data_IF_918992041373
#
_entry.id   IF_918992041373
#
_cell.length_a   1.000
_cell.length_b   1.000
_cell.length_c   1.000
_cell.angle_alpha   90.00
_cell.angle_beta   90.00
_cell.angle_gamma   90.00
#
_symmetry.space_group_name_H-M   'P 1'
#
loop_
_entity.id
_entity.type
_entity.pdbx_description
1 polymer ?
#
# COMPACT_ATOMS: atom_id res chain seq x y z
N UNK A 1 -20.47 -18.90 20.26
CA UNK A 1 -20.63 -16.94 20.29
C UNK A 1 -19.79 -16.75 19.24
N UNK A 2 -20.49 -15.93 18.00
CA UNK A 2 -20.17 -15.94 16.59
C UNK A 2 -18.43 -15.12 17.01
N UNK A 3 -17.67 -15.74 16.57
CA UNK A 3 -16.85 -14.29 16.22
C UNK A 3 -16.68 -13.52 15.49
N UNK A 4 -17.06 -12.42 15.87
CA UNK A 4 -17.16 -11.37 14.60
C UNK A 4 -15.92 -11.31 13.62
N UNK A 5 -15.65 -12.26 12.54
CA UNK A 5 -14.29 -12.39 11.64
C UNK A 5 -14.36 -11.07 11.06
N UNK A 6 -13.89 -9.78 11.90
CA UNK A 6 -13.34 -8.36 11.23
C UNK A 6 -12.35 -9.03 10.28
N UNK A 7 -12.82 -7.81 9.08
CA UNK A 7 -11.80 -7.98 7.95
C UNK A 7 -10.67 -7.45 8.10
N UNK A 8 -9.76 -6.56 8.75
CA UNK A 8 -8.71 -6.96 9.34
C UNK A 8 -8.22 -6.21 11.37
N UNK A 9 -7.18 -6.72 11.44
CA UNK A 9 -7.03 -6.92 12.83
C UNK A 9 -5.73 -5.61 13.06
N UNK A 10 -5.25 -5.08 13.92
CA UNK A 10 -6.50 -4.90 14.58
C UNK A 10 -7.83 -4.26 14.57
N UNK A 11 -8.74 -4.41 15.33
CA UNK A 11 -10.56 -4.04 15.50
C UNK A 11 -10.49 -2.48 14.51
N UNK A 12 -9.38 -1.64 15.40
CA UNK A 12 -9.85 -0.16 14.10
C UNK A 12 -9.10 0.09 12.81
N UNK A 13 -8.72 -1.20 12.30
CA UNK A 13 -8.27 -0.54 11.22
C UNK A 13 -9.50 -0.59 10.14
N UNK A 14 -10.43 -1.57 10.29
CA UNK A 14 -11.83 -1.70 10.18
C UNK A 14 -12.28 -0.12 9.54
N UNK A 15 -11.70 0.60 9.91
CA UNK A 15 -12.51 2.18 10.18
C UNK A 15 -11.92 2.86 8.72
N UNK A 16 -10.40 2.29 8.28
CA UNK A 16 -10.04 2.54 6.96
C UNK A 16 -10.74 2.76 5.86
N UNK A 17 -11.74 1.49 5.89
CA UNK A 17 -13.18 1.79 4.75
C UNK A 17 -14.14 2.97 4.80
N UNK A 18 -13.98 3.81 5.84
CA UNK A 18 -14.13 5.06 5.84
C UNK A 18 -13.55 6.24 5.52
N UNK A 19 -12.43 6.29 4.91
CA UNK A 19 -11.14 7.05 4.80
C UNK A 19 -11.87 8.04 3.60
N UNK A 20 -12.12 6.94 2.03
CA UNK A 20 -12.72 7.78 0.89
C UNK A 20 -13.70 8.57 1.23
N UNK A 21 -14.95 7.88 2.09
CA UNK A 21 -15.93 8.95 2.11
C UNK A 21 -15.79 10.16 3.20
N UNK A 22 -15.09 10.09 4.04
CA UNK A 22 -15.04 11.19 4.79
C UNK A 22 -13.94 12.19 3.99
N UNK A 23 -13.02 11.37 3.25
CA UNK A 23 -12.11 12.65 2.82
C UNK A 23 -12.95 13.42 1.40
N UNK A 24 -13.96 12.17 0.76
CA UNK A 24 -14.98 13.12 -0.38
C UNK A 24 -16.14 14.43 0.26
N UNK A 25 -16.73 13.44 1.40
CA UNK A 25 -17.26 14.96 2.25
C UNK A 25 -16.66 15.36 2.50
N UNK A 26 -15.26 15.61 3.36
CA UNK A 26 -15.21 16.92 3.48
C UNK A 26 -14.44 18.36 2.98
N UNK A 27 -14.54 17.37 1.43
CA UNK A 27 -14.04 18.49 0.44
C UNK A 27 -14.88 18.84 -0.12
N UNK A 28 -15.77 19.95 0.51
CA UNK A 28 -17.19 20.81 0.06
C UNK A 28 -16.58 21.55 -0.68
N UNK A 29 -16.24 22.23 -1.01
CA UNK A 29 -15.14 22.86 -2.47
C UNK A 29 -14.34 21.79 -3.08
N UNK A 30 -14.42 22.34 -4.54
CA UNK A 30 -13.58 21.41 -5.36
C UNK A 30 -12.09 21.48 -5.25
N UNK A 31 -11.29 20.62 -5.68
CA UNK A 31 -10.00 20.33 -5.39
C UNK A 31 -9.48 21.25 -6.57
N UNK A 32 -8.59 22.09 -6.33
CA UNK A 32 -7.75 22.99 -7.79
C UNK A 32 -6.87 22.03 -7.33
N UNK A 33 -6.50 20.93 -8.21
CA UNK A 33 -5.48 20.25 -8.48
C UNK A 33 -5.30 20.31 -9.94
N UNK A 34 -4.50 20.34 -10.35
CA UNK A 34 -3.61 20.20 -12.74
C UNK A 34 -3.79 18.57 -12.26
N UNK A 35 -4.13 18.24 -13.30
CA UNK A 35 -3.90 16.71 -14.26
C UNK A 35 -2.25 16.69 -13.69
N UNK A 36 -1.42 17.31 -14.45
CA UNK A 36 -0.16 17.08 -14.51
C UNK A 36 0.30 16.71 -13.01
N UNK A 37 0.09 17.28 -11.79
CA UNK A 37 0.05 17.27 -10.50
C UNK A 37 -0.17 15.73 -10.00
N UNK A 38 -1.40 15.52 -10.36
CA UNK A 38 -1.63 14.27 -10.21
C UNK A 38 -1.19 13.29 -10.71
N UNK A 39 -0.47 13.45 -12.45
CA UNK A 39 -0.06 12.30 -12.70
C UNK A 39 1.84 12.27 -12.14
N UNK A 40 2.19 13.38 -11.61
CA UNK A 40 3.89 13.13 -11.33
C UNK A 40 3.40 12.27 -10.01
N UNK A 41 2.55 12.50 -8.93
CA UNK A 41 1.94 12.23 -8.13
C UNK A 41 1.48 10.79 -8.18
N UNK A 42 0.94 10.37 -8.91
CA UNK A 42 0.57 9.07 -9.27
C UNK A 42 2.23 7.86 -9.61
N UNK A 43 3.36 8.46 -10.84
CA UNK A 43 4.14 8.20 -10.80
C UNK A 43 5.07 7.74 -9.96
N UNK A 44 5.31 8.90 -9.12
CA UNK A 44 5.92 8.72 -7.95
C UNK A 44 5.43 7.40 -6.93
N UNK A 45 4.25 7.57 -6.92
CA UNK A 45 3.84 6.67 -6.18
C UNK A 45 3.83 5.02 -6.80
N UNK A 46 3.69 5.28 -7.90
CA UNK A 46 4.05 3.74 -8.74
C UNK A 46 5.37 3.19 -8.70
N UNK A 47 6.32 4.12 -9.02
CA UNK A 47 8.06 4.00 -9.00
C UNK A 47 8.25 3.77 -7.60
N UNK A 48 7.32 4.13 -6.54
CA UNK A 48 8.09 4.48 -5.01
C UNK A 48 7.44 2.85 -4.63
N UNK A 49 6.41 2.77 -5.09
CA UNK A 49 5.61 1.09 -4.45
C UNK A 49 6.52 -0.21 -5.12
N UNK A 50 6.88 -0.23 -6.39
CA UNK A 50 8.23 -0.73 -6.64
C UNK A 50 9.12 -0.69 -5.32
N UNK A 51 9.48 0.08 -5.62
CA UNK A 51 11.01 -0.13 -4.59
C UNK A 51 10.51 -0.62 -3.19
N UNK A 52 9.44 -0.96 -2.54
CA UNK A 52 9.47 -1.07 -1.18
C UNK A 52 8.85 -2.59 -1.90
N UNK A 53 8.20 -2.93 -2.38
CA UNK A 53 8.08 -4.38 -2.99
C UNK A 53 9.46 -5.06 -3.59
N UNK A 54 10.52 -4.25 -3.92
CA UNK A 54 11.42 -4.92 -4.37
C UNK A 54 11.95 -5.17 -2.88
N UNK A 55 12.52 -4.09 -2.19
CA UNK A 55 12.83 -4.05 -0.47
C UNK A 55 12.33 -5.49 0.04
N UNK A 56 11.16 -5.44 -0.44
CA UNK A 56 10.28 -6.87 0.72
C UNK A 56 11.00 -8.00 0.10
N UNK A 57 11.04 -8.05 -1.30
CA UNK A 57 11.51 -9.12 -1.90
C UNK A 57 12.88 -9.76 -1.36
N UNK A 58 14.09 -8.48 -1.73
CA UNK A 58 15.46 -8.59 -1.01
C UNK A 58 15.64 -9.38 0.46
N UNK A 59 14.60 -8.58 1.00
CA UNK A 59 14.52 -8.71 2.93
C UNK A 59 13.96 -10.55 2.82
N UNK A 60 12.96 -10.64 2.00
CA UNK A 60 13.02 -12.32 2.02
C UNK A 60 14.41 -13.50 1.27
N UNK A 61 14.32 -13.15 0.28
CA UNK A 61 15.64 -13.58 -0.26
C UNK A 61 16.72 -13.65 0.74
N UNK A 62 17.47 -12.37 1.15
CA UNK A 62 18.11 -12.49 2.41
C UNK A 62 17.76 -13.24 3.97
N UNK A 63 16.78 -13.69 4.09
CA UNK A 63 16.75 -14.05 5.51
C UNK A 63 16.63 -15.89 4.87
N UNK A 64 16.46 -16.13 3.84
CA UNK A 64 16.85 -17.32 3.62
C UNK A 64 15.21 -17.98 2.77
N UNK A 65 13.91 -17.36 3.06
CA UNK A 65 12.76 -17.45 2.80
C UNK A 65 12.69 -17.67 1.32
N UNK A 66 13.54 -16.97 0.62
CA UNK A 66 13.18 -17.43 -0.60
C UNK A 66 14.70 -17.53 -1.20
N UNK A 67 14.79 -19.23 -1.93
CA UNK A 67 15.70 -19.81 -2.17
C UNK A 67 15.81 -19.11 -3.78
N UNK A 68 16.50 -18.35 -4.50
CA UNK A 68 16.33 -17.60 -5.59
C UNK A 68 17.49 -18.89 -6.23
N UNK A 69 17.12 -20.00 -6.65
CA UNK A 69 17.58 -21.10 -7.46
C UNK A 69 17.17 -20.69 -8.59
N UNK A 70 17.31 -20.31 -9.72
CA UNK A 70 16.89 -19.93 -11.16
C UNK A 70 17.12 -21.25 -11.55
N UNK A 71 15.84 -21.48 -11.59
CA UNK A 71 14.94 -22.37 -12.37
C UNK A 71 13.56 -21.85 -13.00
N UNK A 72 12.59 -21.54 -13.97
CA UNK A 72 11.67 -21.46 -14.43
C UNK A 72 10.47 -20.61 -13.31
N UNK A 73 10.46 -19.67 -14.22
CA UNK A 73 9.06 -18.72 -13.96
C UNK A 73 7.32 -19.54 -13.02
N UNK A 74 7.55 -20.35 -13.51
CA UNK A 74 6.24 -21.73 -13.64
C UNK A 74 6.30 -22.37 -11.93
N UNK A 75 7.98 -22.45 -11.19
CA UNK A 75 8.06 -22.93 -9.89
C UNK A 75 7.66 -22.18 -9.06
N UNK A 76 8.10 -20.94 -8.91
CA UNK A 76 7.83 -19.61 -8.06
C UNK A 76 6.15 -19.50 -7.86
N UNK A 77 5.68 -19.67 -9.00
CA UNK A 77 4.26 -19.34 -8.51
C UNK A 77 3.30 -20.87 -8.19
N UNK A 78 4.31 -21.77 -7.91
CA UNK A 78 3.48 -22.73 -7.09
C UNK A 78 4.40 -22.93 -5.45
N UNK A 79 5.71 -22.44 -5.89
CA UNK A 79 6.55 -21.73 -3.96
C UNK A 79 5.90 -20.61 -3.41
N UNK A 80 5.02 -19.71 -4.26
CA UNK A 80 4.54 -18.59 -3.80
C UNK A 80 2.90 -18.90 -3.10
N UNK A 81 2.84 -19.77 -3.13
CA UNK A 81 1.67 -20.79 -2.56
C UNK A 81 1.86 -21.24 -1.25
N UNK A 82 3.35 -21.83 -1.11
CA UNK A 82 4.14 -22.10 0.48
C UNK A 82 4.47 -21.03 1.16
N UNK A 83 4.54 -19.75 0.13
CA UNK A 83 4.66 -18.41 0.36
C UNK A 83 3.92 -18.01 1.49
N UNK A 84 2.42 -18.82 2.17
CA UNK A 84 1.41 -18.04 2.61
C UNK A 84 1.74 -18.30 4.06
N UNK A 85 2.70 -19.34 4.07
CA UNK A 85 3.02 -19.37 5.66
C UNK A 85 4.12 -18.58 6.13
N UNK A 86 4.44 -17.06 4.81
CA UNK A 86 5.79 -16.42 5.18
C UNK A 86 5.05 -15.06 5.51
N UNK A 87 3.51 -14.81 5.37
CA UNK A 87 3.42 -13.72 6.09
C UNK A 87 3.37 -13.66 7.68
N UNK A 88 3.58 -14.94 7.99
CA UNK A 88 3.57 -14.59 9.50
C UNK A 88 5.44 -14.82 9.90
N UNK A 89 5.87 -15.35 8.71
CA UNK A 89 7.60 -15.05 8.97
C UNK A 89 7.72 -13.86 9.30
N UNK A 90 7.28 -13.17 8.63
CA UNK A 90 7.28 -11.69 9.08
C UNK A 90 7.54 -11.18 10.51
N UNK A 91 6.20 -11.85 11.24
CA UNK A 91 6.26 -12.03 12.79
C UNK A 91 7.88 -12.90 13.41
N UNK A 92 8.29 -13.25 12.70
CA UNK A 92 9.25 -13.47 13.27
C UNK A 92 10.61 -13.44 12.65
N UNK A 93 11.01 -12.14 12.46
CA UNK A 93 11.84 -11.71 12.03
C UNK A 93 13.52 -11.28 13.21
N UNK A 94 14.32 -11.66 12.93
CA UNK A 94 15.39 -11.64 14.00
C UNK A 94 15.58 -10.02 14.32
N UNK A 95 15.56 -9.51 15.17
CA UNK A 95 15.10 -8.54 16.03
C UNK A 95 15.58 -7.69 15.44
N UNK A 96 16.71 -7.71 15.06
CA UNK A 96 18.00 -6.54 14.21
C UNK A 96 16.99 -6.35 12.80
N UNK A 97 16.31 -7.35 12.17
CA UNK A 97 15.39 -7.26 10.87
C UNK A 97 14.24 -5.77 10.90
N UNK A 98 13.29 -6.59 12.09
CA UNK A 98 12.26 -5.68 12.47
C UNK A 98 12.92 -4.12 12.58
N UNK A 99 13.66 -3.65 13.28
CA UNK A 99 13.72 -2.84 13.46
C UNK A 99 13.85 -1.84 11.76
N UNK A 100 14.41 -2.88 10.89
CA UNK A 100 14.90 -1.91 9.72
C UNK A 100 14.03 -1.57 9.25
N UNK A 101 12.82 -2.78 9.25
CA UNK A 101 11.38 -2.41 8.64
C UNK A 101 10.41 -2.10 9.04
N UNK A 102 10.70 -1.45 10.54
CA UNK A 102 9.85 -0.41 10.79
C UNK A 102 10.24 1.04 10.54
N UNK A 103 11.97 1.26 10.45
CA UNK A 103 12.26 2.12 9.98
C UNK A 103 12.14 2.88 8.23
N UNK A 104 12.09 1.16 7.66
CA UNK A 104 11.85 1.35 6.00
C UNK A 104 10.13 1.87 6.15
N UNK A 105 8.79 1.16 6.89
CA UNK A 105 7.90 1.89 6.80
C UNK A 105 7.38 3.40 7.44
N UNK A 106 8.58 3.65 7.88
CA UNK A 106 8.56 5.50 8.35
C UNK A 106 8.95 6.33 7.56
N UNK A 107 10.08 5.80 7.11
CA UNK A 107 10.96 6.43 6.06
C UNK A 107 9.60 6.72 4.54
N UNK A 108 8.97 5.40 4.30
CA UNK A 108 7.72 5.77 3.35
C UNK A 108 6.72 6.59 3.54
N UNK A 109 6.34 6.43 4.70
CA UNK A 109 6.00 7.42 5.27
C UNK A 109 5.69 9.28 5.18
N UNK A 110 7.40 9.08 5.61
CA UNK A 110 7.79 10.62 5.40
C UNK A 110 8.04 11.06 4.32
N UNK A 111 8.48 9.94 3.27
CA UNK A 111 8.06 10.56 1.88
C UNK A 111 7.40 11.19 1.56
N UNK A 112 6.03 10.28 1.30
CA UNK A 112 4.81 10.43 0.53
C UNK A 112 4.77 11.47 1.36
N UNK A 113 4.46 12.21 2.91
CA UNK A 113 4.31 12.88 3.67
C UNK A 113 5.10 14.34 2.26
N UNK A 114 6.43 14.17 2.38
CA UNK A 114 7.25 15.79 1.80
C UNK A 114 6.65 15.68 0.92
N UNK A 115 6.62 15.26 -0.53
CA UNK A 115 6.34 15.60 -2.11
C UNK A 115 5.21 16.28 -1.89
N UNK A 116 4.01 15.31 -0.80
CA UNK A 116 2.42 16.24 -0.86
C UNK A 116 2.56 16.94 -0.52
N UNK A 117 3.08 17.74 0.62
CA UNK A 117 3.38 18.95 1.26
C UNK A 117 4.01 19.75 -0.07
N UNK A 118 4.73 19.57 -0.98
CA UNK A 118 5.45 20.63 -2.17
C UNK A 118 4.24 20.22 -2.94
N UNK A 119 3.71 19.51 -2.83
CA UNK A 119 2.92 19.28 -4.48
C UNK A 119 1.86 20.33 -4.88
N UNK A 120 1.37 20.79 -3.27
CA UNK A 120 -0.05 21.76 -3.41
C UNK A 120 0.56 22.60 -1.71
N UNK A 121 -0.70 23.66 -1.96
CA UNK A 121 -0.78 25.07 -0.84
C UNK A 121 -1.77 24.91 0.07
N UNK A 122 -2.85 24.55 -0.38
CA UNK A 122 -3.49 24.24 0.29
C UNK A 122 -3.77 22.86 1.08
N UNK A 123 -4.55 23.17 2.32
CA UNK A 123 -4.33 21.97 2.91
C UNK A 123 -4.98 21.11 2.51
N UNK A 124 -6.47 21.04 2.49
CA UNK A 124 -7.34 20.11 1.29
C UNK A 124 -6.45 19.13 0.43
N UNK A 125 -6.17 20.32 -0.68
CA UNK A 125 -5.26 19.53 -1.16
C UNK A 125 -4.27 19.41 -1.48
N UNK A 126 -3.37 19.19 -0.16
CA UNK A 126 -2.29 18.27 0.11
C UNK A 126 -3.05 17.17 1.14
N UNK A 127 -3.90 16.91 1.79
CA UNK A 127 -4.81 15.86 2.09
C UNK A 127 -5.17 14.86 0.88
N UNK A 128 -5.27 15.47 -0.39
CA UNK A 128 -6.34 14.62 -1.64
C UNK A 128 -4.60 14.48 -1.89
N UNK A 129 -3.52 15.33 -2.17
CA UNK A 129 -2.34 14.46 -3.36
C UNK A 129 -1.65 13.14 -2.07
N UNK A 130 -1.72 13.56 -1.35
CA UNK A 130 -0.65 11.96 0.10
C UNK A 130 -2.30 11.24 0.23
N UNK A 131 -3.23 11.13 -0.12
CA UNK A 131 -4.32 9.85 0.05
C UNK A 131 -3.95 9.71 -1.44
N UNK A 132 -3.99 10.40 -2.63
CA UNK A 132 -4.13 9.60 -4.01
C UNK A 132 -2.54 8.91 -4.37
N UNK A 133 -1.35 9.65 -3.64
CA UNK A 133 0.22 8.57 -3.61
C UNK A 133 0.10 7.66 -2.91
N UNK A 134 -0.60 8.26 -1.72
CA UNK A 134 -1.01 7.03 -0.69
C UNK A 134 -1.52 5.72 -2.04
N UNK A 135 -2.51 6.27 -1.80
CA UNK A 135 -3.04 4.79 -2.66
C UNK A 135 -2.90 4.64 -3.98
N UNK A 136 -2.27 5.25 -4.93
CA UNK A 136 -1.12 4.63 -6.02
C UNK A 136 0.20 4.22 -5.20
N UNK A 137 0.79 4.26 -4.33
CA UNK A 137 1.77 3.45 -3.58
C UNK A 137 1.51 2.09 -3.21
N UNK A 138 0.39 2.25 -2.68
CA UNK A 138 -0.36 0.60 -2.39
C UNK A 138 -0.58 -0.14 -3.06
N UNK A 139 -1.44 0.08 -4.32
CA UNK A 139 -1.60 -0.50 -5.44
C UNK A 139 -0.57 -1.22 -6.11
N UNK A 140 0.54 -0.09 -6.22
CA UNK A 140 1.47 -0.70 -7.14
C UNK A 140 2.90 -1.15 -5.96
N UNK A 141 2.75 -1.44 -5.02
CA UNK A 141 3.43 -2.69 -4.21
C UNK A 141 2.74 -3.96 -4.41
N UNK A 142 1.35 -3.97 -4.63
CA UNK A 142 0.89 -5.62 -4.64
C UNK A 142 1.41 -5.99 -6.47
N UNK A 143 0.91 -4.80 -7.68
CA UNK A 143 1.29 -4.81 -8.29
C UNK A 143 2.77 -5.02 -8.86
N UNK A 144 3.90 -4.70 -8.04
CA UNK A 144 5.45 -4.74 -8.36
C UNK A 144 5.21 -6.09 -7.51
N UNK A 145 4.82 -6.87 -6.34
CA UNK A 145 4.98 -8.04 -5.84
C UNK A 145 4.07 -9.24 -6.72
N UNK A 146 2.96 -8.85 -7.49
CA UNK A 146 2.64 -10.17 -8.33
C UNK A 146 3.27 -9.97 -9.66
N UNK A 147 4.49 -8.97 -9.85
CA UNK A 147 5.19 -8.61 -11.40
C UNK A 147 6.18 -9.66 -10.83
N UNK A 148 7.04 -9.52 -9.68
CA UNK A 148 8.18 -10.37 -9.53
C UNK A 148 8.14 -11.47 -9.03
N UNK A 149 7.05 -11.90 -7.74
CA UNK A 149 7.12 -13.25 -7.14
C UNK A 149 6.06 -14.13 -7.16
N UNK A 150 5.09 -13.05 -8.19
CA UNK A 150 3.55 -13.53 -8.47
C UNK A 150 3.00 -13.70 -7.01
N UNK A 151 3.09 -13.19 -6.17
CA UNK A 151 2.04 -13.24 -4.60
C UNK A 151 1.12 -11.81 -5.38
N UNK A 152 -0.16 -11.41 -4.76
CA UNK A 152 -0.74 -12.11 -3.83
C UNK A 152 -1.46 -13.58 -4.90
N UNK A 153 -1.41 -14.37 -4.65
CA UNK A 153 -2.25 -15.19 -5.95
C UNK A 153 -3.68 -15.43 -5.85
N UNK A 154 -4.68 -14.80 -4.83
CA UNK A 154 -5.78 -13.99 -4.60
C UNK A 154 -5.89 -13.06 -3.77
N UNK A 155 -7.07 -12.38 -4.22
CA UNK A 155 -7.42 -11.14 -3.18
C UNK A 155 -7.99 -11.26 -2.21
N UNK A 156 -8.38 -12.56 -1.53
CA UNK A 156 -8.37 -13.17 -0.30
C UNK A 156 -7.34 -13.82 0.73
N UNK A 157 -6.00 -13.47 0.02
CA UNK A 157 -4.78 -14.10 0.50
C UNK A 157 -4.62 -13.03 1.88
N UNK A 158 -4.10 -13.66 2.89
CA UNK A 158 -3.89 -12.74 3.94
C UNK A 158 -2.65 -11.74 3.76
N UNK A 159 -2.19 -10.70 4.26
CA UNK A 159 -1.30 -10.26 4.38
C UNK A 159 -0.76 -9.02 5.46
N UNK A 160 0.31 -8.14 5.71
CA UNK A 160 0.38 -7.25 6.63
C UNK A 160 0.72 -6.31 5.76
N UNK A 161 -0.27 -5.30 6.30
CA UNK A 161 -0.56 -3.75 5.35
C UNK A 161 0.36 -2.79 5.87
N UNK A 162 1.17 -2.92 7.31
CA UNK A 162 2.06 -1.95 7.93
C UNK A 162 2.33 -2.40 9.29
N UNK A 163 3.68 -2.33 9.67
CA UNK A 163 4.12 -2.86 10.92
C UNK A 163 4.02 -1.60 12.18
N UNK A 164 3.55 -0.48 11.65
CA UNK A 164 3.42 0.90 12.96
C UNK A 164 2.00 1.44 12.77
N UNK A 165 1.72 1.18 13.84
CA UNK A 165 2.62 1.60 15.27
C UNK A 165 2.21 -0.28 15.44
N UNK A 166 1.61 -1.31 15.54
CA UNK A 166 1.60 -2.39 15.79
C UNK A 166 1.25 -3.10 14.18
N UNK A 167 1.76 -4.15 13.95
CA UNK A 167 0.96 -5.47 12.80
C UNK A 167 -0.48 -5.17 12.64
N UNK A 168 -0.63 -4.54 11.36
CA UNK A 168 -1.99 -4.98 10.99
C UNK A 168 -2.07 -5.65 9.82
N UNK A 169 -2.92 -6.90 10.06
CA UNK A 169 -3.06 -8.00 9.05
C UNK A 169 -4.62 -7.36 8.24
N UNK A 170 -4.42 -8.13 6.92
CA UNK A 170 -6.10 -8.28 6.51
C UNK A 170 -5.97 -8.61 5.26
N UNK A 171 -7.40 -8.80 4.49
CA UNK A 171 -6.92 -9.93 3.46
C UNK A 171 -6.68 -8.85 2.31
N UNK A 172 -5.99 -9.11 1.11
CA UNK A 172 -5.79 -8.19 0.02
C UNK A 172 -6.10 -7.51 -0.73
N UNK A 173 -7.76 -7.61 -0.57
CA UNK A 173 -8.80 -7.05 -0.90
C UNK A 173 -9.31 -5.40 -0.71
N UNK A 174 -9.15 -5.56 0.77
CA UNK A 174 -9.47 -4.46 1.80
C UNK A 174 -8.20 -3.50 1.72
N UNK A 175 -6.79 -2.96 1.89
CA UNK A 175 -6.07 -2.12 0.51
C UNK A 175 -6.29 -1.63 -0.35
N UNK A 176 -6.70 -2.72 -1.16
CA UNK A 176 -6.98 -2.60 -2.76
C UNK A 176 -8.00 -1.97 -3.11
N UNK A 177 -8.99 -1.96 -1.77
CA UNK A 177 -10.82 -0.93 -2.27
C UNK A 177 -10.55 -0.08 -1.72
N UNK A 178 -10.21 0.05 -0.76
CA UNK A 178 -9.75 1.14 -0.04
C UNK A 178 -9.06 2.62 -1.04
N UNK A 179 -7.97 1.99 -1.43
CA UNK A 179 -7.06 3.01 -2.47
C UNK A 179 -8.07 3.59 -3.61
N UNK A 180 -8.50 2.56 -4.47
CA UNK A 180 -9.15 2.45 -5.63
C UNK A 180 -10.52 3.67 -5.19
N UNK A 181 -11.21 2.91 -3.71
CA UNK A 181 -12.41 4.55 -3.15
C UNK A 181 -11.75 6.03 -3.51
N UNK A 182 -10.63 6.03 -3.20
CA UNK A 182 -9.53 6.95 -2.50
C UNK A 182 -9.33 7.92 -3.88
N UNK A 183 -8.95 7.08 -4.90
CA UNK A 183 -8.23 7.47 -6.19
C UNK A 183 -9.64 8.02 -6.72
N UNK A 184 -10.70 7.30 -6.94
CA UNK A 184 -12.32 7.81 -7.57
C UNK A 184 -12.74 8.95 -6.67
N UNK A 185 -12.56 9.08 -5.24
CA UNK A 185 -13.24 10.21 -4.46
C UNK A 185 -11.95 11.39 -4.83
N UNK A 186 -11.07 11.80 -4.82
CA UNK A 186 -9.73 12.00 -5.54
C UNK A 186 -10.20 13.09 -6.82
N UNK A 187 -10.50 12.26 -7.95
CA UNK A 187 -10.83 12.24 -9.15
C UNK A 187 -12.57 12.73 -9.48
N UNK A 188 -13.19 12.60 -8.82
CA UNK A 188 -14.27 12.89 -8.67
C UNK A 188 -14.57 14.42 -8.14
N UNK A 189 -13.84 14.53 -7.07
CA UNK A 189 -13.97 16.04 -6.62
C UNK A 189 -12.52 16.92 -7.11
N UNK A 190 -11.90 16.86 -8.04
CA UNK A 190 -11.13 17.26 -9.09
C UNK A 190 -12.18 19.18 -9.65
N UNK A 191 -11.88 19.99 -9.86
CA UNK A 191 -12.38 20.83 -10.78
C UNK A 191 -12.18 20.23 -12.11
N UNK A 192 -13.41 20.37 -12.85
CA UNK A 192 -12.81 20.50 -14.40
C UNK A 192 -12.04 21.64 -14.73
N UNK A 193 -10.93 21.70 -15.11
CA UNK A 193 -10.08 22.94 -16.13
C UNK A 193 -10.83 23.26 -17.20
N UNK A 194 -11.73 23.90 -17.09
CA UNK A 194 -12.32 24.96 -18.24
C UNK A 194 -11.24 25.51 -18.96
N UNK A 195 -10.33 24.46 -20.14
CA UNK A 195 -9.60 24.75 -21.16
C UNK A 195 -10.87 26.19 -21.71
#
# INVERSE_FOLDING_TARGET
MAQFEFFASPWWVNFFILVPFIAYASWHKRLSITWAVLIFAALFGIAFGFVEAAAVVYIRAASGLLTVEGEKLTEVAVQSSNMYQQAQVLADLPAGLWKIEFFRELATMVMLLCVTMLGARGTRERIALFLWSFATWDIFYYVGLWATIRWPASLTTPDVLFLIPVPWFSQVWFPMAVSALIMGAVVLKKTKNHS
#
